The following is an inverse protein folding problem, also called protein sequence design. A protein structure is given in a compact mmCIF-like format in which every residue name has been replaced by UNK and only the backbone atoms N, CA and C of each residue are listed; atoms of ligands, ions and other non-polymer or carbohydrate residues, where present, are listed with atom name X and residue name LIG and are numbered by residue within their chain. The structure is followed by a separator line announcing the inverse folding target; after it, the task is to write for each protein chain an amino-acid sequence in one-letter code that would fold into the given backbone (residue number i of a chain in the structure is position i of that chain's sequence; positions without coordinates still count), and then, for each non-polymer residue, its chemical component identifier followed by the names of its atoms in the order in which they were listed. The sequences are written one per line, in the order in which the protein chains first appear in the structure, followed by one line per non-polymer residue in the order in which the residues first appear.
data_IF_035058982421
#
_entry.id   IF_035058982421
#
_cell.length_a   1.000
_cell.length_b   1.000
_cell.length_c   1.000
_cell.angle_alpha   90.00
_cell.angle_beta   90.00
_cell.angle_gamma   90.00
#
_symmetry.space_group_name_H-M   'P 1'
#
loop_
_entity.id
_entity.type
_entity.pdbx_description
1 polymer ?
#
# COMPACT_ATOMS: atom_id res chain seq x y z
N UNK A 1 -17.81 -4.48 3.66
CA UNK A 1 -16.27 -5.11 4.08
C UNK A 1 -15.39 -5.02 3.49
N UNK A 2 -15.40 -5.11 1.81
CA UNK A 2 -13.83 -4.59 1.55
C UNK A 2 -13.28 -3.62 1.57
N UNK A 3 -13.76 -2.43 1.90
CA UNK A 3 -13.02 -0.66 2.60
C UNK A 3 -12.56 -1.26 4.17
N UNK A 4 -12.53 -2.08 4.74
CA UNK A 4 -12.39 -2.85 5.99
C UNK A 4 -11.34 -3.73 5.80
N UNK A 5 -11.20 -4.23 4.88
CA UNK A 5 -10.46 -5.45 4.08
C UNK A 5 -9.20 -4.45 3.50
N UNK A 6 -9.31 -3.17 2.73
CA UNK A 6 -8.49 -2.41 2.35
C UNK A 6 -7.60 -1.29 3.38
N UNK A 7 -8.68 -0.74 3.63
CA UNK A 7 -7.96 0.06 4.43
C UNK A 7 -7.35 -0.27 6.03
N UNK A 8 -8.38 -0.91 6.53
CA UNK A 8 -8.41 -1.30 7.79
C UNK A 8 -7.23 -1.98 8.06
N UNK A 9 -7.14 -3.24 7.22
CA UNK A 9 -5.56 -3.94 7.39
C UNK A 9 -4.30 -3.33 7.00
N UNK A 10 -4.28 -2.16 5.94
CA UNK A 10 -2.97 -1.43 6.37
C UNK A 10 -2.61 -0.45 7.58
N UNK A 11 -4.17 0.18 8.53
CA UNK A 11 -4.17 0.51 9.74
C UNK A 11 -3.98 -0.30 10.83
N UNK A 12 -4.01 -1.77 10.51
CA UNK A 12 -3.94 -2.84 11.77
C UNK A 12 -2.36 -2.73 11.25
N UNK A 13 -1.49 -3.09 10.46
CA UNK A 13 -0.63 -3.64 10.16
C UNK A 13 0.79 -2.32 10.86
N UNK A 14 0.40 -1.07 10.69
CA UNK A 14 0.92 0.02 11.21
C UNK A 14 0.79 0.19 12.90
N UNK A 15 -0.69 0.17 13.32
CA UNK A 15 -0.94 0.11 15.13
C UNK A 15 -0.48 -1.60 15.58
N UNK A 16 -0.45 -2.41 15.02
CA UNK A 16 -0.62 -3.99 15.74
C UNK A 16 -2.01 -4.39 15.78
N UNK A 17 -2.14 -5.28 16.26
CA UNK A 17 -3.66 -6.35 16.13
C UNK A 17 -4.46 -5.41 17.37
N UNK A 18 -3.64 -5.52 18.55
CA UNK A 18 -4.59 -4.70 19.91
C UNK A 18 -4.74 -3.67 19.74
N UNK A 19 -4.01 -2.35 19.14
CA UNK A 19 -4.02 -0.87 19.07
C UNK A 19 -5.08 -0.82 18.29
N UNK A 20 -5.14 -1.47 17.02
CA UNK A 20 -6.39 -1.61 15.94
C UNK A 20 -7.79 -1.66 16.52
N UNK A 21 -7.65 -2.55 17.47
CA UNK A 21 -8.64 -3.37 17.64
C UNK A 21 -9.57 -2.13 18.72
N UNK A 22 -9.02 -1.78 19.57
CA UNK A 22 -9.40 -0.46 20.50
C UNK A 22 -9.81 1.02 19.65
N UNK A 23 -8.89 0.98 18.77
CA UNK A 23 -8.95 1.82 17.73
C UNK A 23 -10.53 1.95 16.72
N UNK A 24 -10.75 0.53 16.16
CA UNK A 24 -11.66 0.38 15.46
C UNK A 24 -12.84 0.24 16.60
N UNK A 25 -12.94 -0.10 17.54
CA UNK A 25 -14.08 -0.09 18.73
C UNK A 25 -13.97 1.28 18.83
N UNK A 26 -13.40 2.24 19.31
CA UNK A 26 -13.53 4.17 19.51
C UNK A 26 -13.87 4.71 18.62
N UNK A 27 -13.21 3.96 17.34
CA UNK A 27 -13.82 4.85 16.28
C UNK A 27 -15.44 4.59 16.05
N UNK A 28 -16.03 3.35 16.05
CA UNK A 28 -17.37 2.80 15.82
C UNK A 28 -18.13 3.63 16.82
N UNK A 29 -17.49 3.91 18.14
CA UNK A 29 -18.35 4.48 19.51
C UNK A 29 -18.64 6.23 18.67
N UNK A 30 -17.48 6.63 18.71
CA UNK A 30 -17.29 8.02 18.11
C UNK A 30 -18.54 8.57 16.94
N UNK A 31 -18.24 7.58 15.78
CA UNK A 31 -19.44 7.73 14.74
C UNK A 31 -20.97 7.71 15.23
N UNK A 32 -20.87 6.43 16.05
CA UNK A 32 -22.40 6.51 15.99
C UNK A 32 -23.27 7.19 17.50
N UNK A 33 -21.54 8.22 18.09
CA UNK A 33 -22.30 9.23 19.00
C UNK A 33 -22.43 10.36 18.20
N UNK A 34 -21.29 10.71 17.15
CA UNK A 34 -21.71 11.84 16.15
C UNK A 34 -22.82 11.93 15.37
N UNK A 35 -23.53 10.63 15.11
CA UNK A 35 -24.69 10.38 14.53
C UNK A 35 -26.07 10.45 14.82
N UNK A 36 -25.69 10.45 16.85
CA UNK A 36 -27.02 10.90 18.11
C UNK A 36 -27.03 12.40 17.72
N UNK A 37 -25.50 12.95 17.89
CA UNK A 37 -25.91 14.41 18.53
C UNK A 37 -26.63 14.92 17.20
N UNK A 38 -26.31 14.35 16.10
CA UNK A 38 -26.25 15.60 14.44
C UNK A 38 -27.66 15.06 14.53
N UNK A 39 -28.81 13.88 14.83
CA UNK A 39 -29.80 13.37 14.68
C UNK A 39 -31.41 14.01 15.27
N UNK A 40 -32.32 15.19 14.29
CA UNK A 40 -33.05 15.40 15.02
C UNK A 40 -34.33 14.85 15.55
N UNK A 41 -35.18 15.19 16.45
CA UNK A 41 -36.46 14.50 16.88
C UNK A 41 -37.26 13.56 16.03
N UNK A 42 -37.36 13.78 14.87
CA UNK A 42 -38.28 12.99 13.42
C UNK A 42 -37.12 11.60 13.06
N UNK A 43 -36.37 11.44 13.55
CA UNK A 43 -35.57 10.36 12.92
C UNK A 43 -35.06 9.28 14.14
N UNK A 44 -35.20 10.15 15.86
CA UNK A 44 -34.80 9.62 16.95
C UNK A 44 -35.18 7.75 17.58
N UNK A 45 -36.26 7.67 16.65
CA UNK A 45 -36.66 6.26 16.86
C UNK A 45 -36.16 5.54 15.63
N UNK A 46 -35.21 5.90 14.77
CA UNK A 46 -34.04 4.84 13.95
C UNK A 46 -33.12 4.12 14.56
N UNK A 47 -33.15 2.89 14.91
CA UNK A 47 -31.83 2.07 15.15
C UNK A 47 -31.14 2.64 13.90
N UNK A 48 -29.24 2.52 14.82
CA UNK A 48 -28.32 2.75 14.00
C UNK A 48 -27.40 1.24 14.24
N UNK A 49 -27.46 0.18 13.34
CA UNK A 49 -26.91 -0.81 13.11
C UNK A 49 -25.71 -0.80 12.11
N UNK A 50 -24.87 -0.80 12.79
CA UNK A 50 -23.40 -1.32 11.35
C UNK A 50 -22.04 -0.55 11.94
N UNK A 51 -20.94 -1.66 10.93
CA UNK A 51 -20.12 -1.57 11.27
C UNK A 51 -19.09 -0.34 10.29
N UNK A 52 -20.00 0.35 9.49
CA UNK A 52 -19.49 1.66 8.43
C UNK A 52 -19.20 2.43 9.62
N UNK A 53 -19.18 3.03 10.27
CA UNK A 53 -19.13 3.91 11.64
C UNK A 53 -17.36 3.87 11.96
N UNK A 54 -17.31 2.20 12.09
CA UNK A 54 -15.56 2.33 12.61
C UNK A 54 -14.78 1.89 11.19
N UNK A 55 -15.38 1.33 9.99
CA UNK A 55 -14.65 1.54 8.96
C UNK A 55 -14.58 2.89 8.45
N UNK A 56 -15.10 3.74 8.23
CA UNK A 56 -15.32 5.23 7.90
C UNK A 56 -13.71 6.00 9.27
N UNK A 57 -13.63 5.41 10.47
CA UNK A 57 -12.46 5.88 10.81
C UNK A 57 -11.30 5.46 10.55
N UNK A 58 -11.42 4.08 10.13
CA UNK A 58 -9.85 3.36 9.43
C UNK A 58 -9.96 3.90 8.35
N UNK A 59 -10.94 4.42 7.55
CA UNK A 59 -10.59 5.58 5.85
C UNK A 59 -9.69 6.86 6.58
N UNK A 60 -10.48 7.70 7.34
CA UNK A 60 -9.85 8.68 8.19
C UNK A 60 -9.00 8.57 8.39
N UNK A 61 -8.30 7.36 9.21
CA UNK A 61 -6.66 6.74 9.78
C UNK A 61 -6.11 6.66 8.43
N UNK A 62 -6.39 6.20 7.27
CA UNK A 62 -5.51 5.78 6.26
C UNK A 62 -5.14 6.71 5.44
N UNK A 63 -6.33 7.97 5.54
CA UNK A 63 -5.73 8.93 4.39
C UNK A 63 -4.44 9.98 5.24
N UNK A 64 -4.11 9.63 6.02
CA UNK A 64 -3.02 10.29 7.25
C UNK A 64 -1.83 9.93 6.87
N UNK A 65 -1.62 8.41 6.74
CA UNK A 65 -0.52 7.72 6.83
C UNK A 65 0.08 7.48 5.41
N UNK A 66 -1.07 7.39 4.49
CA UNK A 66 -0.81 6.72 2.95
C UNK A 66 -1.60 7.42 1.83
N UNK A 67 -1.56 8.88 1.95
CA UNK A 67 -2.49 9.74 1.34
C UNK A 67 -2.18 9.45 -0.11
N UNK A 68 -0.99 9.09 -0.59
CA UNK A 68 -0.74 9.09 -1.69
C UNK A 68 -0.37 7.05 -2.81
N UNK A 69 -1.17 6.38 -1.72
CA UNK A 69 -1.35 5.21 -2.49
C UNK A 69 -1.67 4.82 -3.37
N UNK A 70 -1.99 4.54 -4.47
CA UNK A 70 -2.67 4.17 -5.66
C UNK A 70 -3.41 3.38 -5.62
N UNK A 71 -4.69 3.40 -5.91
CA UNK A 71 -5.53 2.40 -5.93
C UNK A 71 -5.79 2.29 -6.94
N UNK A 72 -5.70 0.90 -7.60
CA UNK A 72 -6.40 0.15 -9.37
C UNK A 72 -7.79 0.10 -9.12
N UNK A 73 -8.27 0.75 -10.22
CA UNK A 73 -9.80 0.58 -10.33
C UNK A 73 -9.56 -0.31 -11.87
N UNK A 74 -10.63 -1.56 -12.02
CA UNK A 74 -10.64 -1.73 -12.90
C UNK A 74 -12.40 -2.04 -13.57
N UNK A 75 -12.51 -1.50 -14.40
CA UNK A 75 -13.68 -1.07 -15.33
C UNK A 75 -14.12 -2.21 -16.65
N UNK A 76 -15.40 -2.24 -15.98
CA UNK A 76 -15.46 -3.63 -17.39
C UNK A 76 -16.87 -3.21 -18.26
N UNK A 77 -17.03 -2.64 -19.26
CA UNK A 77 -18.25 -2.29 -19.81
C UNK A 77 -18.59 -2.87 -21.36
N UNK A 78 -19.66 -3.17 -21.04
CA UNK A 78 -20.24 -3.92 -22.53
C UNK A 78 -21.54 -2.72 -23.27
N UNK A 79 -21.25 -2.96 -24.64
CA UNK A 79 -21.70 -1.55 -25.89
C UNK A 79 -21.96 -2.53 -26.70
N UNK A 80 -23.17 -2.86 -27.08
CA UNK A 80 -23.88 -3.44 -28.20
C UNK A 80 -23.04 -5.31 -28.22
N UNK A 81 -21.98 -5.39 -28.78
CA UNK A 81 -21.37 -6.48 -29.21
C UNK A 81 -19.69 -6.44 -29.04
N UNK A 82 -19.36 -5.16 -27.99
CA UNK A 82 -18.36 -5.12 -27.92
C UNK A 82 -18.02 -4.82 -26.36
N UNK A 83 -17.34 -5.88 -25.94
CA UNK A 83 -16.55 -5.80 -24.73
C UNK A 83 -15.18 -5.07 -24.40
N UNK A 84 -15.04 -4.14 -23.51
CA UNK A 84 -14.16 -3.23 -23.02
C UNK A 84 -14.08 -3.22 -21.58
N UNK A 85 -12.87 -3.22 -21.27
CA UNK A 85 -11.54 -3.59 -20.60
C UNK A 85 -10.69 -2.80 -20.16
N UNK A 86 -10.66 -2.11 -19.29
CA UNK A 86 -9.84 -1.52 -18.60
C UNK A 86 -8.75 -1.29 -17.48
N UNK A 87 -8.19 -0.78 -16.79
CA UNK A 87 -7.87 -0.38 -15.60
C UNK A 87 -7.32 1.21 -15.22
N UNK A 88 -6.95 1.81 -14.12
CA UNK A 88 -7.07 3.21 -14.48
C UNK A 88 -6.29 3.10 -12.31
N UNK A 89 -5.28 4.32 -12.61
CA UNK A 89 -4.97 4.40 -11.11
C UNK A 89 -5.28 5.56 -10.72
N UNK A 90 -5.55 5.95 -9.26
CA UNK A 90 -6.00 6.86 -8.53
C UNK A 90 -5.57 6.77 -7.24
N UNK A 91 -4.97 8.03 -7.15
CA UNK A 91 -4.60 8.12 -5.79
C UNK A 91 -5.87 8.35 -4.51
N UNK A 92 -5.29 7.45 -3.40
CA UNK A 92 -6.11 7.34 -2.56
C UNK A 92 -7.22 8.52 -2.14
N UNK A 93 -6.01 9.28 -1.82
CA UNK A 93 -6.97 10.64 -1.19
C UNK A 93 -7.94 11.44 -2.03
N UNK A 94 -7.78 11.29 -3.24
CA UNK A 94 -8.88 11.68 -4.02
C UNK A 94 -9.77 10.86 -4.27
N UNK A 95 -10.01 9.48 -3.90
CA UNK A 95 -10.83 8.83 -3.65
C UNK A 95 -11.52 8.51 -2.53
N UNK A 96 -11.11 9.14 -1.33
CA UNK A 96 -11.41 9.46 -0.02
C UNK A 96 -12.51 10.56 -0.08
N UNK A 97 -11.55 11.66 -0.63
CA UNK A 97 -11.78 13.01 -0.24
C UNK A 97 -13.34 13.11 -1.50
N UNK A 98 -14.01 12.11 -2.22
CA UNK A 98 -15.06 12.27 -3.18
C UNK A 98 -15.73 11.89 -2.47
N UNK A 99 -15.72 10.69 -1.79
CA UNK A 99 -16.45 9.83 -0.78
C UNK A 99 -17.18 10.42 0.36
N UNK A 100 -16.12 11.22 0.82
CA UNK A 100 -16.04 12.18 2.57
C UNK A 100 -16.80 13.42 1.81
N UNK A 101 -17.04 13.76 0.98
CA UNK A 101 -17.62 15.03 0.55
C UNK A 101 -19.13 14.76 0.44
N UNK A 102 -19.48 13.44 -0.51
CA UNK A 102 -20.36 13.26 -0.49
C UNK A 102 -21.00 12.67 0.30
N UNK A 103 -20.52 12.18 1.32
CA UNK A 103 -21.21 12.20 2.49
C UNK A 103 -21.59 13.23 3.42
N UNK A 104 -20.63 14.25 3.78
CA UNK A 104 -20.69 15.40 3.76
C UNK A 104 -22.40 16.31 3.38
N UNK A 105 -22.22 16.56 2.00
CA UNK A 105 -23.14 17.26 1.16
C UNK A 105 -24.49 16.44 1.71
N UNK A 106 -24.63 14.92 1.91
CA UNK A 106 -25.71 14.26 1.82
C UNK A 106 -26.28 14.63 3.34
N UNK A 107 -25.13 14.61 4.37
CA UNK A 107 -25.63 14.94 5.49
C UNK A 107 -26.18 16.43 6.15
N UNK A 108 -25.36 17.11 5.33
CA UNK A 108 -26.07 18.74 5.21
C UNK A 108 -27.62 19.08 4.81
N UNK A 109 -27.36 18.39 3.42
CA UNK A 109 -29.18 17.88 2.86
C UNK A 109 -29.86 17.44 4.07
N UNK A 110 -29.91 16.55 4.24
CA UNK A 110 -30.45 15.66 5.44
C UNK A 110 -30.70 16.30 6.70
N UNK A 111 -29.75 17.10 7.15
CA UNK A 111 -30.16 18.90 8.25
C UNK A 111 -30.73 19.67 7.99
N UNK A 112 -30.70 20.36 6.18
CA UNK A 112 -31.46 20.88 6.40
C UNK A 112 -33.53 20.61 5.56
N UNK A 113 -33.39 19.21 5.51
CA UNK A 113 -34.83 18.80 4.77
C UNK A 113 -35.89 18.25 6.60
N UNK A 114 -36.99 18.61 6.04
CA UNK A 114 -37.55 17.94 6.97
C UNK A 114 -38.69 16.30 6.42
N UNK A 115 -37.73 15.81 5.87
CA UNK A 115 -38.31 14.89 5.34
C UNK A 115 -37.21 13.48 4.92
N UNK A 116 -37.80 12.35 5.48
CA UNK A 116 -37.07 11.05 5.33
C UNK A 116 -35.84 10.74 5.26
N UNK A 117 -35.16 10.47 6.10
CA UNK A 117 -34.20 10.08 6.22
C UNK A 117 -34.00 8.53 5.66
N UNK A 118 -32.97 8.18 4.50
CA UNK A 118 -32.59 7.37 3.84
C UNK A 118 -31.77 6.87 4.62
N UNK A 119 -31.91 5.95 5.35
CA UNK A 119 -31.39 5.04 6.03
C UNK A 119 -29.82 4.79 6.07
N UNK A 120 -29.62 5.77 6.03
CA UNK A 120 -27.65 5.74 6.01
C UNK A 120 -27.30 6.78 6.99
N UNK A 121 -26.78 6.04 7.95
CA UNK A 121 -25.89 7.69 9.11
C UNK A 121 -24.58 8.38 8.54
N UNK A 122 -24.78 8.82 7.68
CA UNK A 122 -24.20 10.15 7.27
C UNK A 122 -23.04 10.30 8.13
N UNK A 123 -23.75 11.08 9.11
CA UNK A 123 -23.23 11.86 10.29
C UNK A 123 -22.17 10.91 11.28
N UNK A 124 -22.49 9.43 11.04
CA UNK A 124 -21.19 8.54 11.58
C UNK A 124 -20.49 8.67 10.82
N UNK A 125 -20.60 8.28 9.42
CA UNK A 125 -19.66 8.12 8.41
C UNK A 125 -18.37 9.22 8.11
N UNK A 126 -19.05 10.64 8.56
CA UNK A 126 -18.27 11.52 8.72
C UNK A 126 -17.49 12.20 9.73
N UNK A 127 -18.35 11.78 10.87
CA UNK A 127 -17.59 12.14 12.12
C UNK A 127 -16.68 10.70 12.51
N UNK A 128 -16.70 9.52 11.99
CA UNK A 128 -16.11 8.41 11.97
C UNK A 128 -14.40 8.93 11.64
N UNK A 129 -14.29 9.38 10.01
CA UNK A 129 -13.72 9.69 9.13
C UNK A 129 -12.81 11.04 9.90
N UNK A 130 -13.12 11.98 10.07
CA UNK A 130 -12.80 13.37 11.12
C UNK A 130 -11.94 12.54 12.15
N UNK A 131 -12.93 11.98 13.31
CA UNK A 131 -12.48 10.86 14.50
C UNK A 131 -11.01 10.17 14.14
N UNK A 132 -11.61 9.41 13.19
CA UNK A 132 -10.06 8.53 13.08
C UNK A 132 -8.99 9.20 12.38
N UNK A 133 -8.86 10.20 11.50
CA UNK A 133 -8.00 11.21 11.06
C UNK A 133 -7.32 11.81 11.94
N UNK A 134 -7.97 11.90 12.85
CA UNK A 134 -7.28 13.19 14.30
C UNK A 134 -6.67 11.84 15.00
N UNK A 135 -6.94 10.90 15.56
CA UNK A 135 -6.53 9.74 16.54
C UNK A 135 -5.33 9.51 15.71
N UNK A 136 -5.33 8.96 14.34
CA UNK A 136 -4.38 8.80 13.43
C UNK A 136 -3.36 10.46 13.36
N UNK A 137 -3.60 11.57 13.62
CA UNK A 137 -2.76 12.54 13.46
C UNK A 137 -1.79 12.40 14.48
N UNK A 138 -2.15 12.05 16.13
CA UNK A 138 -1.86 11.99 17.08
C UNK A 138 -0.76 10.80 17.24
N UNK A 139 -1.56 10.05 17.05
CA UNK A 139 -0.88 8.37 17.19
C UNK A 139 1.17 8.44 16.23
N UNK A 140 0.35 8.70 14.94
CA UNK A 140 1.61 8.46 13.88
C UNK A 140 2.71 8.64 14.17
N UNK A 141 3.58 9.60 15.08
CA UNK A 141 4.57 10.00 15.41
C UNK A 141 5.32 8.85 16.46
N UNK A 142 4.39 8.24 16.99
CA UNK A 142 4.69 6.79 17.78
C UNK A 142 4.86 5.71 17.42
N UNK A 143 3.94 5.81 16.22
CA UNK A 143 3.79 4.29 15.40
C UNK A 143 4.78 4.27 13.77
N UNK A 144 5.50 5.69 13.61
CA UNK A 144 6.93 5.52 13.03
C UNK A 144 7.52 4.69 13.79
N UNK A 145 7.64 3.47 12.62
CA UNK A 145 9.51 2.75 13.14
C UNK A 145 10.56 3.60 12.87
N UNK A 146 11.67 3.63 13.87
CA UNK A 146 12.89 4.08 13.40
C UNK A 146 13.02 3.67 12.60
N UNK A 147 13.78 4.80 11.31
CA UNK A 147 13.70 4.82 10.32
C UNK A 147 14.35 2.72 10.02
N UNK A 148 14.02 2.12 9.41
CA UNK A 148 14.13 0.66 8.55
C UNK A 148 15.20 1.25 7.92
N UNK A 149 16.65 1.64 8.23
CA UNK A 149 17.76 2.10 7.31
C UNK A 149 16.77 1.77 6.00
N UNK A 150 16.79 2.22 4.87
CA UNK A 150 17.11 1.68 3.64
C UNK A 150 18.02 0.90 3.27
N UNK A 151 17.94 -0.17 2.99
CA UNK A 151 19.50 -1.20 2.78
C UNK A 151 20.26 -0.42 1.61
N UNK A 152 21.34 -0.24 2.42
CA UNK A 152 22.40 0.50 1.73
C UNK A 152 22.30 0.62 0.22
N UNK A 153 21.52 1.90 -0.38
CA UNK A 153 21.80 2.10 -1.62
C UNK A 153 22.87 0.98 -2.15
N UNK A 154 22.10 -0.42 -2.53
CA UNK A 154 23.09 -1.56 -2.64
C UNK A 154 24.80 -0.52 -2.92
N UNK A 155 25.49 -0.83 -2.05
CA UNK A 155 26.83 -0.15 -1.89
C UNK A 155 27.36 -1.78 -3.29
N UNK A 156 27.48 -0.56 -4.13
CA UNK A 156 28.36 -1.44 -5.43
C UNK A 156 30.00 -1.36 -4.24
N UNK A 157 29.98 -3.35 -3.94
CA UNK A 157 31.33 -3.46 -3.25
C UNK A 157 32.24 -3.38 -4.15
N UNK A 158 33.35 -2.53 -3.81
CA UNK A 158 34.57 -2.72 -5.18
C UNK A 158 35.37 -4.46 -5.37
N UNK A 159 35.01 -4.62 -6.92
CA UNK A 159 34.99 -5.63 -7.52
C UNK A 159 36.54 -6.54 -6.62
N UNK A 160 36.85 -7.65 -5.82
CA UNK A 160 37.88 -7.98 -5.29
C UNK A 160 38.82 -8.39 -6.52
N UNK A 161 39.63 -8.32 -6.36
CA UNK A 161 40.81 -8.86 -7.58
C UNK A 161 41.04 -10.18 -7.44
N UNK A 162 40.52 -10.86 -8.51
CA UNK A 162 40.65 -12.19 -8.92
C UNK A 162 41.81 -12.75 -8.93
N UNK A 163 42.61 -13.64 -8.87
CA UNK A 163 43.98 -14.31 -9.03
C UNK A 163 43.61 -15.02 -10.06
N UNK A 164 44.32 -14.77 -11.01
CA UNK A 164 43.99 -15.57 -12.28
C UNK A 164 44.43 -17.16 -12.22
N UNK A 165 43.57 -17.95 -12.82
CA UNK A 165 43.87 -19.49 -12.90
C UNK A 165 44.98 -19.59 -13.92
N UNK A 166 46.02 -20.19 -12.99
CA UNK A 166 47.27 -20.91 -13.06
C UNK A 166 47.51 -21.98 -14.48
N UNK A 167 46.67 -21.73 -15.41
CA UNK A 167 46.09 -22.62 -17.11
C UNK A 167 46.14 -21.99 -18.13
N UNK A 168 46.89 -21.41 -18.66
CA UNK A 168 46.56 -21.04 -20.11
C UNK A 168 45.86 -21.25 -20.90
N UNK A 169 44.72 -20.85 -21.52
CA UNK A 169 44.03 -21.07 -22.32
C UNK A 169 42.39 -21.37 -22.20
N UNK A 170 42.12 -20.72 -21.02
CA UNK A 170 40.47 -20.53 -20.58
C UNK A 170 39.70 -19.32 -21.01
N UNK A 171 38.95 -19.48 -21.36
CA UNK A 171 37.85 -18.31 -21.43
C UNK A 171 37.87 -17.36 -20.12
N UNK A 172 37.65 -16.33 -21.05
CA UNK A 172 37.49 -14.85 -19.79
C UNK A 172 35.88 -15.61 -18.42
N UNK A 173 36.91 -15.68 -17.73
CA UNK A 173 35.79 -16.44 -16.24
C UNK A 173 35.68 -15.27 -15.18
N UNK A 174 34.01 -15.55 -15.78
CA UNK A 174 32.56 -14.38 -14.79
C UNK A 174 32.13 -14.66 -13.67
N UNK A 175 33.10 -13.94 -12.72
CA UNK A 175 31.84 -13.81 -11.49
C UNK A 175 30.85 -13.54 -11.45
N UNK A 176 29.67 -13.84 -10.62
CA UNK A 176 28.58 -13.55 -9.93
C UNK A 176 28.11 -12.92 -8.80
N UNK A 177 27.04 -12.00 -8.76
CA UNK A 177 26.94 -11.27 -7.35
C UNK A 177 25.53 -12.09 -6.93
N UNK A 178 25.41 -13.16 -6.13
CA UNK A 178 24.03 -13.80 -5.92
C UNK A 178 24.30 -13.79 -4.58
N UNK A 179 22.64 -13.06 -4.14
CA UNK A 179 22.45 -13.61 -2.70
C UNK A 179 23.46 -12.93 -1.61
N UNK A 180 24.20 -12.16 -1.71
CA UNK A 180 25.69 -11.01 -1.42
C UNK A 180 26.70 -11.80 -1.15
N UNK A 181 26.41 -13.13 -1.87
CA UNK A 181 27.74 -13.68 -2.38
C UNK A 181 28.64 -13.39 -3.45
N UNK A 182 29.68 -13.42 -3.97
CA UNK A 182 30.13 -13.69 -4.95
C UNK A 182 30.73 -15.28 -4.95
N UNK A 183 29.95 -15.72 -6.54
CA UNK A 183 30.09 -17.10 -6.54
C UNK A 183 30.83 -17.48 -8.27
N UNK A 184 31.28 -18.24 -8.14
CA UNK A 184 32.31 -18.27 -9.62
C UNK A 184 33.87 -18.73 -9.19
N UNK A 185 34.52 -18.95 -10.06
CA UNK A 185 34.49 -18.28 -11.43
C UNK A 185 33.67 -19.08 -12.66
N UNK A 186 33.09 -18.69 -13.50
CA UNK A 186 32.28 -19.49 -14.44
C UNK A 186 32.35 -18.80 -15.74
N UNK A 187 32.42 -20.42 -16.77
CA UNK A 187 32.66 -19.65 -18.19
C UNK A 187 31.62 -19.35 -19.21
N UNK A 188 31.52 -18.30 -20.20
CA UNK A 188 30.30 -17.85 -20.26
C UNK A 188 29.07 -18.60 -20.87
N UNK A 189 29.32 -20.22 -21.41
CA UNK A 189 28.54 -20.93 -21.66
C UNK A 189 27.54 -21.39 -20.92
N UNK A 190 28.09 -21.31 -19.71
CA UNK A 190 27.43 -22.08 -18.35
C UNK A 190 26.62 -21.08 -17.48
N UNK A 191 27.07 -19.37 -17.70
CA UNK A 191 26.40 -18.76 -17.59
C UNK A 191 24.68 -18.48 -18.61
N UNK A 192 24.75 -19.04 -19.64
CA UNK A 192 23.92 -19.19 -20.73
C UNK A 192 22.92 -20.10 -19.65
N UNK A 193 23.03 -21.60 -19.57
CA UNK A 193 23.23 -22.18 -18.65
C UNK A 193 22.04 -22.10 -17.48
N UNK A 194 22.91 -21.19 -16.60
CA UNK A 194 21.82 -20.41 -15.67
C UNK A 194 21.08 -19.62 -15.50
N UNK A 195 21.15 -18.97 -16.65
CA UNK A 195 20.42 -17.80 -16.96
C UNK A 195 18.61 -18.82 -17.93
N UNK A 196 18.94 -19.90 -18.81
CA UNK A 196 17.71 -20.52 -19.17
C UNK A 196 17.10 -21.33 -17.82
N UNK A 197 17.76 -22.34 -16.96
CA UNK A 197 17.32 -22.02 -15.43
C UNK A 197 17.10 -21.38 -14.77
N UNK A 198 16.84 -20.40 -14.83
CA UNK A 198 15.96 -18.93 -13.82
C UNK A 198 16.95 -19.24 -12.75
N UNK A 199 18.34 -19.88 -12.57
CA UNK A 199 19.09 -19.87 -11.57
C UNK A 199 20.04 -18.44 -11.06
N UNK A 200 19.78 -17.42 -12.24
CA UNK A 200 20.21 -16.17 -12.06
C UNK A 200 18.72 -15.64 -13.44
N UNK A 201 19.58 -13.85 -13.15
CA UNK A 201 18.52 -13.24 -13.86
C UNK A 201 19.51 -12.16 -14.59
N UNK A 202 18.79 -11.67 -15.71
CA UNK A 202 19.57 -10.23 -16.48
C UNK A 202 19.95 -9.22 -15.36
N UNK A 203 19.29 -9.17 -13.85
CA UNK A 203 19.90 -7.99 -13.69
C UNK A 203 20.74 -8.73 -12.35
N UNK A 204 21.24 -10.02 -12.33
CA UNK A 204 22.31 -10.32 -11.23
C UNK A 204 23.67 -9.80 -12.44
N UNK A 205 24.29 -9.06 -11.30
CA UNK A 205 25.72 -8.86 -11.29
C UNK A 205 26.52 -9.27 -11.56
N UNK A 206 27.22 -9.31 -13.17
CA UNK A 206 28.23 -9.85 -13.08
C UNK A 206 30.03 -9.29 -12.91
N UNK A 207 30.94 -9.56 -12.98
CA UNK A 207 32.49 -9.04 -13.27
C UNK A 207 33.36 -9.87 -13.85
N UNK A 208 34.30 -9.33 -14.58
CA UNK A 208 35.34 -10.07 -15.22
C UNK A 208 36.70 -9.40 -15.03
N UNK A 209 37.57 -10.41 -15.26
CA UNK A 209 39.08 -9.35 -15.36
C UNK A 209 38.95 -8.42 -16.07
N UNK A 210 39.74 -7.15 -15.91
CA UNK A 210 39.79 -5.94 -16.75
C UNK A 210 38.47 -4.79 -16.21
N UNK A 211 37.57 -5.26 -15.55
CA UNK A 211 36.52 -4.42 -15.17
C UNK A 211 36.86 -3.64 -13.93
N UNK A 212 36.51 -2.12 -13.55
CA UNK A 212 36.47 -1.46 -12.71
C UNK A 212 35.48 -1.98 -11.66
N UNK A 213 34.32 -2.20 -11.97
CA UNK A 213 32.94 -1.84 -11.50
C UNK A 213 32.24 -3.43 -11.44
N UNK A 214 31.42 -3.86 -10.90
CA UNK A 214 30.14 -4.87 -11.24
C UNK A 214 29.17 -4.46 -12.08
N UNK A 215 28.78 -4.93 -13.91
CA UNK A 215 27.51 -4.66 -14.00
C UNK A 215 26.35 -5.84 -14.58
N UNK A 216 25.81 -5.04 -14.61
CA UNK A 216 24.32 -6.38 -14.75
C UNK A 216 24.88 -7.55 -15.96
N UNK A 217 23.99 -8.39 -15.82
CA UNK A 217 24.16 -9.38 -16.80
C UNK A 217 23.75 -9.36 -18.08
N UNK A 218 22.65 -8.31 -18.64
CA UNK A 218 22.39 -7.76 -19.37
C UNK A 218 23.25 -7.31 -20.34
N UNK A 219 24.24 -6.45 -19.84
CA UNK A 219 25.44 -5.85 -20.67
C UNK A 219 26.38 -6.59 -21.14
N UNK A 220 26.47 -8.21 -20.68
CA UNK A 220 27.78 -9.26 -21.00
C UNK A 220 26.83 -9.71 -22.57
#
# INVERSE_FOLDING_TARGET
MIYLFLFGACVEDLMGRLRFSLFYLAGGLVANLSQVCLTTDLEANVPIVGASGAISACIGAFLIVLPRTKINFRYFGWFFFRVFSGEFWLPAWIVIAFWFLMDFASLILLLGSAGAGGGVAFGAHVGGTIAGALAMLVMRRSLAKPDQEEPPTRAVRPAPTAKRPSAVNEPATIYLYVNEQQIGPFAPGRIQEMLELGSITPETQYWQEGMSEWRPLAEL
#
